data_IF_319106295577
#
_entry.id   IF_319106295577
#
_cell.length_a   1.000
_cell.length_b   1.000
_cell.length_c   1.000
_cell.angle_alpha   90.00
_cell.angle_beta   90.00
_cell.angle_gamma   90.00
#
_symmetry.space_group_name_H-M   'P 1'
#
loop_
_entity.id
_entity.type
_entity.pdbx_description
1 polymer ?
#
# COMPACT_ATOMS: atom_id res chain seq x y z
N UNK A 1 7.66 6.61 4.32
CA UNK A 1 7.82 5.12 3.54
C UNK A 1 8.66 4.38 3.59
N UNK A 2 8.82 3.15 4.50
CA UNK A 2 10.11 1.91 4.37
C UNK A 2 9.72 1.00 3.26
N UNK A 3 10.37 0.33 2.52
CA UNK A 3 10.44 -0.63 1.88
C UNK A 3 10.14 -2.31 2.12
N UNK A 4 9.43 -2.65 1.76
CA UNK A 4 9.63 -4.10 2.29
C UNK A 4 10.04 -5.22 1.27
N UNK A 5 11.14 -6.04 1.61
CA UNK A 5 11.92 -6.89 0.66
C UNK A 5 10.89 -8.08 0.56
N UNK A 6 11.44 -8.19 -0.92
CA UNK A 6 10.78 -9.91 -1.08
C UNK A 6 10.66 -11.15 -0.28
N UNK A 7 12.13 -11.08 0.47
CA UNK A 7 11.77 -12.34 1.72
C UNK A 7 11.69 -12.18 2.79
N UNK A 8 10.92 -10.60 3.21
CA UNK A 8 10.10 -10.07 4.15
C UNK A 8 8.34 -10.45 3.71
N UNK A 9 8.04 -10.17 3.05
CA UNK A 9 7.16 -10.46 2.21
C UNK A 9 6.69 -12.18 2.34
N UNK A 10 7.24 -12.86 2.12
CA UNK A 10 7.21 -14.58 1.69
C UNK A 10 7.30 -14.59 3.35
N UNK A 11 8.11 -14.48 4.26
CA UNK A 11 8.09 -14.81 5.32
C UNK A 11 6.55 -14.42 6.03
N UNK A 12 6.44 -12.77 6.12
CA UNK A 12 5.13 -12.36 6.61
C UNK A 12 4.42 -13.29 6.24
N UNK A 13 3.88 -13.69 5.06
CA UNK A 13 3.04 -14.74 4.07
C UNK A 13 2.40 -15.58 4.86
N UNK A 14 3.72 -16.07 4.95
CA UNK A 14 3.48 -17.77 5.29
C UNK A 14 3.28 -18.24 6.65
N UNK A 15 3.64 -16.95 7.44
CA UNK A 15 3.79 -17.05 9.21
C UNK A 15 2.07 -17.19 9.33
N UNK A 16 1.15 -16.58 8.33
CA UNK A 16 0.08 -16.11 8.51
C UNK A 16 -1.09 -17.41 8.00
N UNK A 17 -0.61 -18.54 6.95
CA UNK A 17 -1.25 -19.90 6.79
C UNK A 17 -1.10 -19.55 5.15
N UNK A 18 -0.72 -18.55 4.58
CA UNK A 18 -0.26 -18.63 2.88
C UNK A 18 0.76 -19.42 2.15
N UNK A 19 -0.02 -20.07 1.55
CA UNK A 19 0.96 -21.19 0.98
C UNK A 19 2.43 -20.48 0.42
N UNK A 20 3.45 -21.49 0.06
CA UNK A 20 4.43 -21.17 -0.73
C UNK A 20 4.09 -20.04 -1.68
N UNK A 21 3.17 -20.52 -2.57
CA UNK A 21 2.55 -20.03 -4.20
C UNK A 21 1.79 -18.67 -3.75
N UNK A 22 0.98 -18.19 -3.16
CA UNK A 22 0.80 -17.24 -2.35
C UNK A 22 1.70 -16.44 -2.03
N UNK A 23 2.03 -16.65 -1.41
CA UNK A 23 3.22 -15.54 -0.57
C UNK A 23 4.21 -15.39 -2.12
N UNK A 24 4.61 -16.33 -3.04
CA UNK A 24 5.21 -15.38 -4.05
C UNK A 24 4.48 -14.91 -4.63
N UNK A 25 3.31 -14.56 -4.84
CA UNK A 25 2.49 -13.51 -5.71
C UNK A 25 2.17 -12.25 -5.22
N UNK A 26 2.61 -12.21 -3.50
CA UNK A 26 2.40 -10.99 -2.75
C UNK A 26 4.31 -9.95 -2.82
N UNK A 27 5.03 -11.49 -2.72
CA UNK A 27 6.22 -10.67 -3.04
C UNK A 27 6.76 -10.08 -4.31
N UNK A 28 6.23 -10.69 -5.26
CA UNK A 28 6.37 -9.99 -6.71
C UNK A 28 5.81 -8.43 -6.69
N UNK A 29 5.31 -8.28 -5.94
CA UNK A 29 4.74 -6.25 -5.98
C UNK A 29 5.79 -5.63 -5.09
N UNK A 30 5.69 -4.70 -5.46
CA UNK A 30 6.67 -3.25 -4.86
C UNK A 30 5.65 -3.05 -4.00
N UNK A 31 6.18 -3.45 -2.58
CA UNK A 31 5.83 -3.25 -1.15
C UNK A 31 6.35 -1.86 -0.22
N UNK A 32 5.05 -1.08 0.05
CA UNK A 32 5.91 -0.11 1.34
C UNK A 32 5.00 -0.44 2.75
N UNK A 33 6.21 0.03 4.03
CA UNK A 33 5.24 0.11 4.93
C UNK A 33 5.15 1.79 5.32
N UNK A 34 4.10 2.34 5.07
CA UNK A 34 3.13 3.62 4.60
C UNK A 34 3.28 3.62 6.23
N UNK A 35 3.00 4.98 6.43
CA UNK A 35 2.45 5.85 8.02
C UNK A 35 2.31 7.04 7.35
N UNK A 36 0.86 7.30 7.88
CA UNK A 36 0.09 8.69 8.06
C UNK A 36 -0.04 9.15 9.45
N UNK A 37 0.10 10.22 9.62
CA UNK A 37 -0.21 11.17 10.57
C UNK A 37 -0.66 12.49 10.49
N UNK A 38 -1.77 12.66 11.28
CA UNK A 38 -2.40 14.04 10.98
C UNK A 38 -1.71 14.97 12.04
N UNK A 39 -0.79 15.92 11.54
CA UNK A 39 -0.15 16.54 12.82
C UNK A 39 -0.64 18.02 12.71
N UNK A 40 -1.87 18.10 12.24
CA UNK A 40 -2.99 18.96 13.15
C UNK A 40 -2.80 19.89 14.35
N UNK A 41 -2.93 20.92 14.75
CA UNK A 41 -3.82 21.59 15.69
C UNK A 41 -4.86 21.75 16.42
N UNK A 42 -5.01 22.38 15.31
CA UNK A 42 -7.00 22.60 14.84
C UNK A 42 -7.54 20.91 14.36
N UNK A 43 -9.28 21.47 14.45
CA UNK A 43 -9.72 20.83 13.97
C UNK A 43 -10.12 20.80 12.37
N UNK A 44 -8.76 20.20 11.91
CA UNK A 44 -8.72 20.51 10.32
C UNK A 44 -8.60 18.58 10.10
N UNK A 45 -9.51 17.98 10.06
CA UNK A 45 -9.22 16.41 9.28
C UNK A 45 -8.55 15.95 8.15
N UNK A 46 -8.09 14.93 8.31
CA UNK A 46 -7.15 14.83 7.15
C UNK A 46 -7.74 13.72 6.50
N UNK A 47 -8.16 13.09 4.96
CA UNK A 47 -9.07 12.66 4.19
C UNK A 47 -8.26 12.20 3.44
N UNK A 48 -7.80 10.18 2.90
CA UNK A 48 -6.85 9.95 2.30
C UNK A 48 -7.39 8.55 1.71
N UNK A 49 -7.48 8.42 0.35
CA UNK A 49 -7.96 7.82 -0.06
C UNK A 49 -6.66 7.12 -1.42
N UNK A 50 -6.48 6.15 -1.39
CA UNK A 50 -5.11 5.61 -1.88
C UNK A 50 -5.77 5.44 -3.53
N UNK A 51 -6.75 5.28 -3.47
CA UNK A 51 -7.29 5.28 -4.97
C UNK A 51 -7.13 6.59 -5.47
N UNK A 52 -6.97 7.75 -5.31
CA UNK A 52 -6.47 8.57 -5.97
C UNK A 52 -5.22 9.15 -6.29
N UNK A 53 -4.93 7.86 -5.74
CA UNK A 53 -2.91 7.99 -6.20
C UNK A 53 -2.29 7.23 -7.26
N UNK A 54 -1.54 8.02 -7.78
CA UNK A 54 -0.95 7.60 -9.23
C UNK A 54 0.37 6.95 -9.14
N UNK A 55 0.63 6.07 -9.68
CA UNK A 55 2.46 5.51 -10.03
C UNK A 55 2.51 5.87 -11.42
N UNK A 56 3.72 6.76 -11.43
CA UNK A 56 4.48 6.82 -12.83
C UNK A 56 5.75 5.93 -13.40
N UNK A 57 5.65 5.62 -14.33
CA UNK A 57 7.26 4.87 -14.83
C UNK A 57 7.67 5.47 -15.84
N UNK A 58 8.24 6.09 -16.01
CA UNK A 58 8.94 6.84 -16.86
C UNK A 58 7.95 8.36 -17.76
N UNK A 59 7.56 8.68 -16.63
CA UNK A 59 6.14 10.17 -16.46
C UNK A 59 5.31 9.83 -16.59
N UNK A 60 4.79 8.11 -17.10
CA UNK A 60 4.04 7.89 -17.84
C UNK A 60 2.75 7.31 -16.23
N UNK A 61 1.54 7.13 -16.21
CA UNK A 61 0.35 7.08 -15.19
C UNK A 61 0.47 5.01 -15.47
N UNK A 62 0.97 4.58 -14.71
CA UNK A 62 1.22 2.97 -14.78
C UNK A 62 -0.19 2.45 -14.02
N UNK A 63 -0.49 2.93 -13.16
CA UNK A 63 -1.49 2.28 -12.40
C UNK A 63 -1.72 3.27 -11.27
N UNK A 64 -2.95 2.51 -10.00
CA UNK A 64 -3.30 2.88 -8.61
C UNK A 64 -2.35 1.72 -7.71
N UNK A 65 -2.21 2.47 -6.65
CA UNK A 65 -1.89 1.35 -5.11
C UNK A 65 -3.26 0.14 -5.14
N UNK A 66 -2.73 -1.02 -4.95
CA UNK A 66 -3.91 -2.30 -5.17
C UNK A 66 -4.21 -2.00 -3.48
N UNK A 67 -5.67 -2.22 -3.95
CA UNK A 67 -6.68 -1.85 -2.28
C UNK A 67 -7.27 -3.23 -1.72
N UNK A 68 -7.54 -2.98 -0.57
CA UNK A 68 -8.01 -4.06 0.32
C UNK A 68 -8.98 -4.77 -0.38
N UNK A 69 -10.01 -4.63 -0.74
CA UNK A 69 -11.03 -5.33 -1.70
C UNK A 69 -10.20 -6.01 -2.71
N UNK A 70 -8.89 -5.14 -4.09
CA UNK A 70 -9.05 -5.80 -4.82
C UNK A 70 -7.90 -7.08 -4.71
N UNK A 71 -7.51 -7.04 -3.43
CA UNK A 71 -6.87 -8.01 -2.58
C UNK A 71 -7.34 -9.36 -1.99
N UNK A 72 -8.60 -9.00 -1.82
CA UNK A 72 -9.60 -9.93 -1.27
C UNK A 72 -10.22 -11.11 -2.13
N UNK A 73 -10.23 -10.03 -3.23
CA UNK A 73 -10.74 -10.58 -4.75
C UNK A 73 -9.73 -11.77 -5.30
N UNK A 74 -8.69 -11.76 -5.45
CA UNK A 74 -7.55 -12.47 -5.97
C UNK A 74 -7.49 -13.42 -4.79
N UNK A 75 -7.17 -13.13 -3.61
CA UNK A 75 -7.34 -14.33 -2.57
C UNK A 75 -8.12 -15.18 -2.33
N UNK A 76 -9.78 -14.83 -2.88
CA UNK A 76 -10.82 -15.57 -2.89
C UNK A 76 -10.72 -16.54 -4.52
N UNK A 77 -10.36 -16.06 -5.61
CA UNK A 77 -10.03 -16.74 -6.86
C UNK A 77 -8.77 -17.67 -6.72
N UNK A 78 -8.02 -17.41 -5.59
CA UNK A 78 -7.21 -18.83 -5.30
C UNK A 78 -7.15 -19.25 -4.16
N UNK A 79 -8.48 -19.91 -3.61
CA UNK A 79 -8.66 -20.40 -2.37
C UNK A 79 -8.25 -20.39 -1.43
N UNK A 80 -7.93 -18.86 -1.05
CA UNK A 80 -7.10 -18.62 0.30
C UNK A 80 -8.19 -18.62 1.22
N UNK A 81 -7.69 -19.35 2.46
CA UNK A 81 -8.67 -19.51 3.55
C UNK A 81 -8.88 -18.36 4.45
N UNK A 82 -9.99 -18.18 5.01
CA UNK A 82 -10.32 -16.79 5.65
C UNK A 82 -9.31 -16.38 6.45
N UNK A 83 -8.74 -17.09 7.33
CA UNK A 83 -7.94 -16.89 8.52
C UNK A 83 -6.72 -15.61 7.71
N UNK A 84 -5.99 -16.15 6.78
CA UNK A 84 -5.11 -15.48 6.26
C UNK A 84 -5.29 -14.35 5.15
N UNK A 85 -6.51 -14.52 4.89
CA UNK A 85 -7.57 -13.20 4.24
C UNK A 85 -7.41 -12.46 5.07
N UNK A 86 -8.16 -12.77 6.11
CA UNK A 86 -8.09 -11.44 7.36
C UNK A 86 -6.53 -10.84 7.78
N UNK A 87 -5.96 -11.90 8.60
CA UNK A 87 -4.82 -10.93 8.81
C UNK A 87 -4.25 -10.35 7.53
N UNK A 88 -4.12 -10.20 6.55
CA UNK A 88 -3.55 -9.85 5.37
C UNK A 88 -4.23 -8.54 4.97
N UNK A 89 -5.27 -8.69 5.08
CA UNK A 89 -5.94 -6.98 5.35
C UNK A 89 -6.05 -6.72 6.20
N UNK A 90 -5.81 -6.74 7.54
CA UNK A 90 -5.19 -6.20 8.62
C UNK A 90 -3.82 -5.50 8.27
N UNK A 91 -2.84 -6.00 7.86
CA UNK A 91 -1.40 -5.33 7.46
C UNK A 91 -1.85 -4.54 6.55
N UNK A 92 -2.58 -4.36 5.23
CA UNK A 92 -2.74 -3.43 4.41
C UNK A 92 -3.33 -2.02 4.95
N UNK A 93 -2.67 -1.12 4.32
CA UNK A 93 -2.29 -0.05 4.80
C UNK A 93 -4.38 0.38 3.95
N UNK A 94 -5.46 0.90 4.49
CA UNK A 94 -6.51 1.19 4.48
C UNK A 94 -6.80 1.70 3.28
N UNK A 95 -7.46 1.59 2.68
CA UNK A 95 -8.19 2.01 0.87
C UNK A 95 -8.41 3.54 1.37
N UNK A 96 -9.53 3.64 2.47
CA UNK A 96 -9.54 5.20 2.31
C UNK A 96 -9.60 5.53 4.29
N UNK A 97 -9.33 6.43 5.01
CA UNK A 97 -9.88 7.09 6.14
C UNK A 97 -9.80 8.27 6.42
N UNK A 98 -10.39 8.95 7.20
CA UNK A 98 -10.60 9.92 8.15
C UNK A 98 -9.56 10.07 9.07
N UNK A 99 -8.15 10.98 9.07
CA UNK A 99 -7.34 11.33 10.56
C UNK A 99 -7.93 12.61 11.85
N UNK A 100 -8.48 12.20 12.36
CA UNK A 100 -8.48 13.52 13.31
C UNK A 100 -7.45 13.79 13.67
N UNK A 101 -7.40 15.61 13.85
CA UNK A 101 -5.78 16.01 14.65
C UNK A 101 -5.46 14.90 15.67
N UNK A 102 -3.91 14.75 15.59
CA UNK A 102 -3.40 13.74 16.15
C UNK A 102 -3.27 11.93 15.71
N UNK A 103 -4.41 11.36 15.36
CA UNK A 103 -4.34 10.52 15.07
C UNK A 103 -3.55 9.84 13.66
N UNK A 104 -3.10 8.90 13.34
CA UNK A 104 -2.08 7.99 12.81
C UNK A 104 -2.68 6.64 12.60
N UNK A 105 -2.12 6.09 11.35
CA UNK A 105 -2.31 4.69 11.08
C UNK A 105 -1.51 4.10 10.35
N UNK A 106 -1.00 3.13 9.94
CA UNK A 106 -0.01 2.44 9.38
C UNK A 106 -0.15 1.21 8.70
N UNK A 107 0.57 0.90 7.58
CA UNK A 107 -0.32 -0.85 6.97
C UNK A 107 0.58 -0.74 5.66
N UNK A 108 0.99 -1.87 4.85
CA UNK A 108 1.45 -1.93 3.81
C UNK A 108 0.77 -1.83 2.51
N UNK A 109 1.67 -1.11 1.88
CA UNK A 109 0.84 -0.20 0.51
C UNK A 109 1.40 -1.14 -0.80
N UNK A 110 0.76 -1.72 -1.78
CA UNK A 110 1.23 -2.54 -2.28
C UNK A 110 1.11 -1.37 -3.92
N UNK A 111 2.07 -1.63 -4.46
CA UNK A 111 2.02 -1.32 -5.96
C UNK A 111 2.06 -2.23 -6.92
N UNK A 112 1.81 -2.27 -8.30
CA UNK A 112 2.08 -3.56 -8.98
C UNK A 112 3.41 -3.26 -9.94
N UNK A 113 4.55 -3.22 -9.42
CA UNK A 113 5.72 -3.21 -10.10
C UNK A 113 6.10 -4.08 -9.66
N UNK A 114 7.48 -4.69 -10.43
CA UNK A 114 8.46 -5.51 -10.25
C UNK A 114 9.52 -5.12 -8.91
N UNK A 115 10.25 -6.13 -8.91
CA UNK A 115 11.37 -5.58 -7.76
C UNK A 115 12.57 -4.99 -8.79
N UNK A 116 12.82 -4.08 -7.62
CA UNK A 116 13.91 -3.16 -8.61
C UNK A 116 13.67 -1.70 -9.44
N UNK A 117 12.32 -1.72 -9.65
CA UNK A 117 11.51 -0.76 -10.30
C UNK A 117 12.05 0.73 -9.62
N UNK A 118 11.83 1.60 -10.86
CA UNK A 118 12.18 3.02 -10.29
C UNK A 118 10.73 3.76 -10.82
N UNK A 119 9.89 4.13 -10.44
CA UNK A 119 8.76 5.39 -10.03
C UNK A 119 8.40 6.44 -9.32
N UNK A 120 7.63 6.91 -10.22
CA UNK A 120 7.47 8.48 -9.56
C UNK A 120 5.70 7.81 -8.65
N UNK A 121 5.22 8.44 -7.20
CA UNK A 121 4.30 8.62 -6.79
C UNK A 121 3.77 9.96 -6.52
N UNK A 122 2.26 10.14 -7.45
CA UNK A 122 1.86 11.01 -6.97
C UNK A 122 0.44 10.74 -5.81
N UNK A 123 0.87 11.32 -4.70
CA UNK A 123 -0.58 11.50 -3.77
C UNK A 123 -1.24 12.36 -3.09
N UNK A 124 -2.33 12.11 -3.32
CA UNK A 124 -3.24 13.10 -3.68
C UNK A 124 -4.28 12.94 -1.76
N UNK A 125 -4.50 13.97 -1.17
CA UNK A 125 -5.51 13.94 0.08
C UNK A 125 -5.93 15.04 0.14
N UNK A 126 -7.21 14.67 0.98
CA UNK A 126 -8.47 15.77 1.06
C UNK A 126 -8.21 17.14 2.29
N UNK A 127 -8.16 17.77 2.33
CA UNK A 127 -8.30 18.84 3.93
C UNK A 127 -8.33 20.32 3.31
N UNK A 128 -10.04 20.32 4.70
CA UNK A 128 -11.26 21.40 4.32
C UNK A 128 -11.94 21.66 3.18
N UNK A 129 -11.86 20.42 2.64
CA UNK A 129 -12.85 20.50 1.01
C UNK A 129 -11.97 20.69 -0.04
N UNK A 130 -10.95 20.59 0.22
CA UNK A 130 -9.37 21.12 -1.15
C UNK A 130 -8.70 19.78 -0.76
N UNK A 131 -8.20 19.25 -2.08
CA UNK A 131 -7.24 18.28 -2.40
C UNK A 131 -5.94 18.87 -2.38
N UNK A 132 -5.29 18.36 -2.00
CA UNK A 132 -3.39 18.77 -1.79
C UNK A 132 -3.03 17.30 -2.53
N UNK A 133 -1.97 17.38 -2.96
CA UNK A 133 -1.31 16.68 -3.94
C UNK A 133 0.50 16.64 -3.71
N UNK A 134 1.10 15.66 -3.53
CA UNK A 134 2.59 15.93 -3.15
C UNK A 134 2.90 15.03 -4.48
N UNK A 135 4.18 14.53 -4.71
CA UNK A 135 4.76 14.59 -6.22
C UNK A 135 6.18 13.69 -5.61
N UNK A 136 6.28 12.51 -5.15
CA UNK A 136 7.65 11.78 -4.94
C UNK A 136 8.39 11.47 -5.57
N UNK A 137 9.32 11.46 -6.27
CA UNK A 137 10.11 11.09 -7.54
C UNK A 137 11.05 10.77 -7.29
N UNK A 138 11.89 9.80 -8.32
CA UNK A 138 12.65 8.54 -7.86
C UNK A 138 12.77 7.85 -7.06
N UNK A 139 11.88 6.67 -6.45
CA UNK A 139 11.63 5.95 -5.54
C UNK A 139 11.52 4.93 -6.39
N UNK A 140 12.61 3.82 -6.01
CA UNK A 140 12.67 2.37 -6.07
C UNK A 140 12.42 1.30 -5.12
N UNK A 141 11.59 0.18 -6.35
CA UNK A 141 11.66 -0.99 -5.16
C UNK A 141 12.36 -1.50 -4.54
N UNK A 142 12.15 -2.24 -3.76
CA UNK A 142 12.88 -3.34 -3.05
C UNK A 142 13.48 -4.32 -4.17
N UNK A 143 14.77 -4.84 -4.17
CA UNK A 143 15.80 -5.58 -5.09
C UNK A 143 15.27 -7.20 -4.22
N UNK A 144 15.33 -7.95 -4.93
CA UNK A 144 14.59 -9.36 -4.37
C UNK A 144 15.86 -10.15 -3.44
N UNK A 145 17.35 -9.49 -3.04
CA UNK A 145 18.40 -9.85 -2.51
C UNK A 145 18.55 -9.37 -1.43
#
# INVERSE_FOLDING_TARGET
MSHLRPYQLRAFSQGRGFTAEQSERIAGFCVFQTVVRNEAEADEPLEVDITDWRVLRDGMESGTPRTAASWDTEWQSRDTGQAPRIAFRWALFPTSQTFAPGDWNMGMLTLDLPAGETFDLHIGWRRDGQTKNLEMTGISCAEDR
#
